data_IF_274221965046
#
_entry.id   IF_274221965046
#
_cell.length_a   1.000
_cell.length_b   1.000
_cell.length_c   1.000
_cell.angle_alpha   90.00
_cell.angle_beta   90.00
_cell.angle_gamma   90.00
#
_symmetry.space_group_name_H-M   'P 1'
#
loop_
_entity.id
_entity.type
_entity.pdbx_description
1 polymer ?
#
# COMPACT_ATOMS: atom_id res chain seq x y z
N UNK A 1 -47.82 41.31 32.25
CA UNK A 1 -46.83 41.52 32.92
C UNK A 1 -45.88 40.40 33.06
N UNK A 2 -44.82 39.83 32.52
CA UNK A 2 -43.83 40.33 32.09
C UNK A 2 -42.88 39.32 31.47
N UNK A 3 -42.06 40.36 30.06
CA UNK A 3 -41.08 40.07 29.32
C UNK A 3 -40.39 38.54 29.18
N UNK A 4 -40.75 38.40 28.08
CA UNK A 4 -39.63 37.40 26.77
C UNK A 4 -38.43 37.88 27.12
N UNK A 5 -37.00 37.66 27.08
CA UNK A 5 -35.88 37.66 26.68
C UNK A 5 -35.57 37.14 25.51
N UNK A 6 -35.45 37.99 24.39
CA UNK A 6 -34.35 37.73 23.15
C UNK A 6 -33.11 37.45 23.41
N UNK A 7 -32.11 36.46 23.34
CA UNK A 7 -30.71 36.74 23.24
C UNK A 7 -30.17 35.96 22.38
N UNK A 8 -29.65 35.96 21.16
CA UNK A 8 -29.05 35.37 20.41
C UNK A 8 -28.08 34.29 21.17
N UNK A 9 -27.32 33.18 20.56
CA UNK A 9 -26.05 32.76 19.70
C UNK A 9 -25.77 32.40 18.31
N UNK A 10 -25.24 33.12 17.98
CA UNK A 10 -24.31 32.91 16.89
C UNK A 10 -22.84 32.54 16.98
N UNK A 11 -23.58 30.87 16.75
CA UNK A 11 -22.19 29.69 16.95
C UNK A 11 -21.58 30.05 15.49
N UNK A 12 -20.43 30.85 15.99
CA UNK A 12 -19.09 30.43 14.57
C UNK A 12 -18.73 28.65 14.74
N UNK A 13 -18.59 28.01 13.36
CA UNK A 13 -18.21 26.76 13.57
C UNK A 13 -16.46 27.19 13.93
N UNK A 14 -16.15 25.71 14.73
CA UNK A 14 -14.81 25.83 14.98
C UNK A 14 -13.89 26.30 13.78
N UNK A 15 -13.11 27.28 13.58
CA UNK A 15 -11.79 27.43 12.75
C UNK A 15 -11.36 25.88 12.83
N UNK A 16 -11.55 25.70 11.78
CA UNK A 16 -10.20 24.05 11.25
C UNK A 16 -8.95 25.06 11.10
N UNK A 17 -8.16 24.60 11.88
CA UNK A 17 -6.93 25.82 11.73
C UNK A 17 -6.03 24.86 10.65
N UNK A 18 -5.96 25.50 9.41
CA UNK A 18 -4.89 25.11 8.55
C UNK A 18 -3.65 24.87 8.90
N UNK A 19 -2.83 23.96 9.55
CA UNK A 19 -1.36 23.88 9.64
C UNK A 19 -0.69 24.07 7.97
N UNK A 20 0.25 25.61 8.08
CA UNK A 20 1.08 25.88 7.20
C UNK A 20 1.97 24.72 6.93
N UNK A 21 2.10 24.98 5.37
CA UNK A 21 3.38 24.27 4.98
C UNK A 21 4.62 24.13 5.07
N UNK A 22 4.86 25.53 5.76
CA UNK A 22 6.11 25.38 6.99
C UNK A 22 5.93 24.75 8.16
N UNK A 23 5.03 24.76 8.92
CA UNK A 23 4.76 23.87 9.98
C UNK A 23 4.52 22.39 9.55
N UNK A 24 4.05 21.86 9.02
CA UNK A 24 4.22 20.62 8.28
C UNK A 24 6.10 19.87 7.71
N UNK A 25 6.50 20.81 7.24
CA UNK A 25 7.81 21.12 6.82
C UNK A 25 8.91 20.86 8.50
N UNK A 26 8.51 21.57 9.52
CA UNK A 26 9.14 21.59 10.76
C UNK A 26 9.33 20.22 11.82
N UNK A 27 7.98 19.46 11.25
CA UNK A 27 7.41 19.23 11.70
C UNK A 27 8.10 17.56 11.00
N UNK A 28 8.14 17.51 10.03
CA UNK A 28 9.07 16.35 9.10
C UNK A 28 10.01 16.64 9.66
N UNK A 29 11.16 17.79 9.23
CA UNK A 29 12.51 17.78 9.75
C UNK A 29 12.71 17.21 11.27
N UNK A 30 11.39 17.46 12.20
CA UNK A 30 12.11 16.48 13.51
C UNK A 30 11.65 15.27 13.87
N UNK A 31 10.85 14.54 12.86
CA UNK A 31 10.61 12.86 12.69
C UNK A 31 11.65 12.55 12.00
N UNK A 32 12.26 12.86 11.17
CA UNK A 32 13.69 13.05 10.25
C UNK A 32 14.85 12.40 11.24
N UNK A 33 14.91 13.29 12.45
CA UNK A 33 15.98 13.22 13.78
C UNK A 33 15.11 12.97 14.52
N UNK A 34 15.37 11.29 14.96
CA UNK A 34 15.17 11.03 16.57
C UNK A 34 16.57 10.39 16.73
N UNK A 35 16.77 11.01 17.99
CA UNK A 35 17.95 10.90 18.67
C UNK A 35 19.58 10.51 18.26
N UNK A 36 19.73 12.11 17.50
CA UNK A 36 21.08 12.84 16.33
C UNK A 36 20.86 11.87 15.23
N UNK A 37 20.15 10.75 14.50
CA UNK A 37 20.20 9.86 13.78
C UNK A 37 19.73 10.90 12.33
N UNK A 38 20.10 11.17 11.41
CA UNK A 38 19.31 11.19 10.56
C UNK A 38 19.15 10.25 9.09
N UNK A 39 17.99 10.07 8.93
CA UNK A 39 17.14 8.81 8.28
C UNK A 39 17.15 9.71 6.84
N UNK A 40 17.39 9.07 5.57
CA UNK A 40 17.50 9.50 4.14
C UNK A 40 16.27 8.87 3.99
N UNK A 41 15.32 10.02 3.27
CA UNK A 41 14.24 9.61 2.12
C UNK A 41 14.56 8.71 1.05
N UNK A 42 15.88 8.96 0.58
CA UNK A 42 16.39 8.61 -0.93
C UNK A 42 17.82 7.85 -0.55
N UNK A 43 18.19 6.85 -1.77
CA UNK A 43 19.23 6.03 -1.37
C UNK A 43 20.09 6.73 -2.35
N UNK A 44 19.66 7.98 -3.12
CA UNK A 44 20.14 9.00 -4.14
C UNK A 44 20.27 8.60 -5.81
N UNK A 45 19.89 7.27 -5.73
CA UNK A 45 19.51 6.77 -7.37
C UNK A 45 18.52 7.17 -7.87
N UNK A 46 18.08 7.35 -8.89
CA UNK A 46 16.87 7.40 -9.59
C UNK A 46 15.73 6.19 -9.01
N UNK A 47 15.08 6.30 -9.48
CA UNK A 47 13.52 5.20 -9.23
C UNK A 47 13.41 5.13 -10.71
N UNK A 48 13.88 3.79 -11.42
CA UNK A 48 14.52 3.50 -12.67
C UNK A 48 13.93 2.21 -12.95
N UNK A 49 12.40 1.78 -13.04
CA UNK A 49 11.67 0.66 -13.22
C UNK A 49 11.30 0.73 -14.48
N UNK A 50 11.03 -0.56 -15.32
CA UNK A 50 10.70 -0.90 -16.23
C UNK A 50 8.83 -0.74 -16.75
N UNK A 51 8.21 -0.50 -17.46
CA UNK A 51 7.08 -0.49 -17.38
C UNK A 51 5.75 -1.64 -17.18
N UNK A 52 7.07 -2.99 -17.19
CA UNK A 52 6.25 -4.05 -16.60
C UNK A 52 6.31 -3.82 -15.14
N UNK A 53 6.74 -3.17 -14.48
CA UNK A 53 6.70 -3.28 -12.93
C UNK A 53 6.53 -1.98 -12.83
N UNK A 54 6.30 -0.88 -13.10
CA UNK A 54 5.81 0.38 -12.97
C UNK A 54 4.08 0.08 -13.16
N UNK A 55 3.74 -0.09 -14.12
CA UNK A 55 2.19 -0.17 -14.10
C UNK A 55 1.41 -0.81 -13.39
N UNK A 56 1.52 -1.95 -12.69
CA UNK A 56 1.27 -2.84 -11.92
C UNK A 56 1.57 -2.19 -11.01
N UNK A 57 2.51 -1.75 -10.05
CA UNK A 57 2.69 -1.10 -9.12
C UNK A 57 1.94 -0.15 -8.84
N UNK A 58 1.47 1.40 -9.71
CA UNK A 58 0.69 2.00 -9.79
C UNK A 58 -1.16 1.23 -9.15
N UNK A 59 -0.79 0.32 -10.32
CA UNK A 59 -2.84 -0.22 -10.08
C UNK A 59 -2.71 -0.54 -9.00
N UNK A 60 -1.90 -1.31 -8.16
CA UNK A 60 -2.06 -1.59 -7.00
C UNK A 60 -2.45 -0.74 -5.94
N UNK A 61 -1.11 0.38 -5.92
CA UNK A 61 -1.25 1.34 -4.29
C UNK A 61 -2.50 2.18 -4.97
N UNK A 62 -3.42 2.45 -6.07
CA UNK A 62 -4.32 3.28 -6.50
C UNK A 62 -5.52 2.57 -5.80
N UNK A 63 -5.87 1.25 -6.54
CA UNK A 63 -6.77 0.57 -6.50
C UNK A 63 -6.77 -0.12 -5.00
N UNK A 64 -6.00 0.03 -4.31
CA UNK A 64 -6.04 -0.48 -2.51
C UNK A 64 -6.55 0.88 -1.86
N UNK A 65 -5.61 1.90 -1.95
CA UNK A 65 -6.21 3.51 -1.65
C UNK A 65 -7.67 3.78 -1.70
N UNK A 66 -7.94 3.21 -3.14
CA UNK A 66 -9.29 3.42 -3.66
C UNK A 66 -10.53 2.52 -2.79
N UNK A 67 -10.24 0.93 -2.63
CA UNK A 67 -10.82 0.05 -1.62
C UNK A 67 -11.04 0.33 -0.50
N UNK A 68 -9.36 0.83 0.33
CA UNK A 68 -10.01 1.46 1.91
C UNK A 68 -10.53 2.69 2.32
N UNK A 69 -10.77 3.73 0.98
CA UNK A 69 -10.81 5.08 1.19
C UNK A 69 -11.90 5.42 2.39
N UNK A 70 -12.90 4.87 2.82
CA UNK A 70 -13.99 5.56 3.95
C UNK A 70 -13.33 4.70 5.27
N UNK A 71 -11.87 4.08 5.30
CA UNK A 71 -11.38 3.68 6.87
C UNK A 71 -9.83 4.50 6.65
N UNK A 72 -10.32 5.27 8.08
CA UNK A 72 -8.81 6.41 7.95
C UNK A 72 -7.92 5.62 8.69
N UNK A 73 -8.07 4.20 9.18
CA UNK A 73 -6.87 3.65 10.09
C UNK A 73 -6.10 2.43 8.98
N UNK A 74 -6.15 2.70 7.84
CA UNK A 74 -5.88 1.70 6.77
C UNK A 74 -4.61 2.35 5.95
N UNK A 75 -3.59 2.31 6.17
CA UNK A 75 -2.23 2.74 5.73
C UNK A 75 -1.85 2.07 4.45
N UNK A 76 -2.19 2.66 2.91
CA UNK A 76 -1.55 1.76 1.89
C UNK A 76 -0.40 2.88 1.08
N UNK A 77 1.16 2.21 0.63
CA UNK A 77 2.09 2.96 0.17
C UNK A 77 2.93 1.66 -0.57
N UNK A 78 3.99 2.60 -1.44
CA UNK A 78 4.81 1.32 -2.29
C UNK A 78 5.72 2.44 -3.05
N UNK A 79 7.26 1.65 -2.84
CA UNK A 79 8.52 2.14 -3.01
C UNK A 79 8.60 3.08 -2.36
N UNK A 80 8.52 3.06 -1.26
CA UNK A 80 8.93 3.82 0.62
C UNK A 80 9.85 3.01 0.86
N UNK A 81 10.60 4.47 1.55
CA UNK A 81 11.64 3.70 2.67
C UNK A 81 11.50 3.57 4.15
N UNK A 82 11.31 2.08 4.21
CA UNK A 82 10.89 1.56 5.77
C UNK A 82 12.00 1.09 6.21
N UNK A 83 12.11 1.81 7.38
CA UNK A 83 13.45 1.76 8.43
C UNK A 83 12.65 0.91 9.68
N UNK A 84 13.46 -0.59 9.52
CA UNK A 84 12.82 -1.63 10.83
C UNK A 84 13.99 -1.94 11.84
N UNK A 85 14.93 -0.65 11.95
CA UNK A 85 16.12 -0.62 12.55
C UNK A 85 16.33 0.54 13.72
N UNK A 86 16.12 1.14 14.96
CA UNK A 86 16.20 1.98 15.08
C UNK A 86 18.08 2.18 15.56
N UNK A 87 18.40 3.28 15.32
CA UNK A 87 19.29 4.13 15.18
C UNK A 87 20.61 3.71 13.99
N UNK A 88 20.05 3.17 12.80
CA UNK A 88 20.97 2.71 11.75
C UNK A 88 20.27 2.92 10.94
N UNK A 89 20.89 4.09 10.27
CA UNK A 89 19.85 4.96 8.60
C UNK A 89 20.52 3.90 7.73
N UNK A 90 21.40 2.76 7.49
CA UNK A 90 21.64 2.28 6.39
C UNK A 90 20.87 1.30 5.95
N UNK A 91 19.91 0.75 7.44
CA UNK A 91 19.04 -0.75 7.25
C UNK A 91 17.81 -0.33 6.98
N UNK A 92 17.31 -0.36 6.08
CA UNK A 92 15.63 0.29 5.17
C UNK A 92 15.18 -0.95 3.94
N UNK A 93 13.81 -1.23 3.99
CA UNK A 93 13.60 -1.91 2.62
C UNK A 93 12.66 -1.21 2.03
N UNK A 94 12.37 -0.85 0.91
CA UNK A 94 11.47 -0.58 0.11
C UNK A 94 10.47 -1.88 -0.68
N UNK A 95 9.33 -1.88 0.23
CA UNK A 95 8.56 -2.81 -0.67
C UNK A 95 7.71 -2.12 -1.70
N UNK A 96 7.44 -2.77 -2.50
CA UNK A 96 6.37 -2.24 -4.24
C UNK A 96 5.18 -1.96 -3.64
N UNK A 97 4.73 -3.03 -2.90
CA UNK A 97 3.30 -2.04 -2.35
C UNK A 97 3.09 -2.80 -1.02
N UNK A 98 2.82 -2.04 -0.04
CA UNK A 98 2.53 -2.70 1.38
C UNK A 98 1.33 -2.22 2.13
N UNK A 99 0.61 -2.77 2.78
CA UNK A 99 -0.48 -2.24 3.80
C UNK A 99 -0.44 -2.76 4.91
N UNK A 100 -0.94 -1.66 5.58
CA UNK A 100 -0.69 -1.69 7.06
C UNK A 100 -1.88 -1.10 8.06
N UNK A 101 -2.47 -2.00 8.82
CA UNK A 101 -4.09 -2.03 9.23
C UNK A 101 -3.74 -1.25 10.41
N UNK A 102 -4.36 -1.00 11.29
CA UNK A 102 -4.33 0.20 12.56
C UNK A 102 -3.68 1.48 12.42
N UNK A 103 -2.99 1.95 11.53
CA UNK A 103 -2.21 3.16 11.13
C UNK A 103 -3.01 4.08 10.06
N UNK A 104 -2.89 5.45 10.62
CA UNK A 104 -3.59 6.76 10.30
C UNK A 104 -2.97 6.73 8.75
N UNK A 105 -4.31 6.96 7.39
CA UNK A 105 -3.75 7.36 6.19
C UNK A 105 -3.24 9.08 6.25
N UNK A 106 -1.90 9.17 6.03
CA UNK A 106 -1.09 10.40 5.73
C UNK A 106 -0.16 10.18 4.66
N UNK A 107 0.66 11.26 3.88
CA UNK A 107 1.82 11.01 2.93
C UNK A 107 2.83 11.16 4.23
N UNK A 108 3.97 10.47 3.96
CA UNK A 108 4.82 9.95 4.75
C UNK A 108 6.39 10.45 3.42
N UNK A 109 7.38 10.82 4.30
CA UNK A 109 8.64 10.60 4.10
C UNK A 109 9.74 9.23 3.84
N UNK A 110 9.16 8.53 4.69
CA UNK A 110 9.93 7.46 5.51
C UNK A 110 8.92 6.69 6.17
N UNK A 111 8.86 5.49 6.62
CA UNK A 111 7.98 4.78 7.12
C UNK A 111 8.90 4.25 8.45
N UNK A 112 8.67 4.56 9.75
CA UNK A 112 9.60 3.91 10.96
C UNK A 112 9.18 3.13 11.76
N UNK A 113 9.08 1.65 11.50
CA UNK A 113 8.47 0.50 12.26
C UNK A 113 7.57 1.32 14.29
N UNK A 114 9.67 1.96 14.55
CA UNK A 114 9.56 2.06 16.21
C UNK A 114 8.60 3.66 16.42
N UNK A 115 8.42 4.41 15.13
CA UNK A 115 7.54 5.86 15.16
C UNK A 115 5.89 5.12 15.26
N UNK A 116 6.17 4.06 14.02
CA UNK A 116 4.08 3.96 13.72
C UNK A 116 3.81 2.73 14.83
N UNK A 117 5.14 2.26 15.20
CA UNK A 117 4.12 1.21 16.33
C UNK A 117 4.43 -0.18 15.65
N UNK A 118 4.68 -0.73 14.47
CA UNK A 118 4.73 -1.67 14.03
C UNK A 118 4.93 -1.76 12.37
N UNK A 119 5.51 -2.56 11.68
CA UNK A 119 6.00 -3.41 9.97
C UNK A 119 4.14 -3.51 9.32
N UNK A 120 4.66 -3.78 8.20
CA UNK A 120 3.18 -4.08 7.68
C UNK A 120 2.88 -5.11 7.61
N UNK A 121 1.39 -5.28 7.56
CA UNK A 121 0.52 -6.73 7.71
C UNK A 121 0.70 -7.38 6.09
N UNK A 122 0.58 -6.41 5.00
CA UNK A 122 0.67 -7.38 4.06
C UNK A 122 1.54 -6.36 3.06
N UNK A 123 2.10 -7.58 2.02
CA UNK A 123 3.50 -7.15 1.12
C UNK A 123 2.92 -7.69 -0.05
N UNK A 124 3.53 -6.98 -1.35
CA UNK A 124 2.79 -7.74 -2.43
C UNK A 124 4.53 -7.03 -3.24
N UNK A 125 5.40 -7.95 -3.67
CA UNK A 125 6.98 -7.43 -4.47
C UNK A 125 6.38 -7.91 -5.81
N UNK A 126 6.38 -6.81 -6.61
CA UNK A 126 6.66 -7.14 -8.31
C UNK A 126 8.05 -7.56 -8.78
N UNK A 127 8.29 -8.66 -9.19
CA UNK A 127 9.70 -9.46 -8.79
C UNK A 127 9.60 -9.35 -10.68
N UNK A 128 11.56 -9.69 -10.87
CA UNK A 128 12.29 -9.65 -11.92
C UNK A 128 12.97 -10.84 -11.72
N UNK A 129 13.35 -11.02 -13.04
CA UNK A 129 14.74 -12.44 -12.93
C UNK A 129 15.81 -11.63 -12.68
N UNK A 130 15.93 -10.37 -12.56
CA UNK A 130 17.21 -9.42 -11.67
C UNK A 130 17.21 -9.70 -10.32
N UNK A 131 16.03 -9.34 -9.79
CA UNK A 131 15.41 -8.89 -8.65
C UNK A 131 15.43 -9.83 -7.59
N UNK A 132 15.06 -11.16 -8.21
CA UNK A 132 14.80 -12.76 -7.43
C UNK A 132 15.61 -12.76 -6.31
N UNK A 133 16.94 -12.71 -6.27
CA UNK A 133 17.90 -13.26 -5.15
C UNK A 133 17.44 -12.55 -3.79
N UNK A 134 17.40 -11.34 -4.39
CA UNK A 134 16.91 -10.33 -3.21
C UNK A 134 15.04 -10.44 -2.99
N UNK A 135 14.33 -10.72 -3.78
CA UNK A 135 12.91 -11.07 -3.43
C UNK A 135 12.90 -12.28 -2.83
N UNK A 136 13.44 -13.62 -3.61
CA UNK A 136 12.96 -14.61 -2.62
C UNK A 136 13.85 -14.99 -1.06
N UNK A 137 14.75 -14.43 -1.51
CA UNK A 137 15.72 -14.93 -0.24
C UNK A 137 15.97 -14.08 1.24
N UNK A 138 16.53 -12.50 0.82
CA UNK A 138 16.61 -12.19 1.64
C UNK A 138 15.14 -10.51 2.44
N UNK A 139 14.33 -10.40 1.10
CA UNK A 139 13.35 -10.06 1.68
C UNK A 139 12.48 -10.79 2.34
N UNK A 140 12.31 -12.14 1.74
CA UNK A 140 11.38 -12.95 2.24
C UNK A 140 11.85 -13.34 3.97
N UNK A 141 12.51 -13.46 4.07
CA UNK A 141 13.27 -13.84 5.66
C UNK A 141 12.78 -12.17 6.37
N UNK A 142 12.99 -11.11 5.91
CA UNK A 142 13.17 -10.16 6.30
C UNK A 142 11.58 -9.89 6.74
N UNK A 143 10.17 -10.08 5.74
CA UNK A 143 9.24 -9.89 6.13
C UNK A 143 8.85 -10.85 7.06
N UNK A 144 8.88 -11.74 6.96
CA UNK A 144 8.83 -13.08 7.83
C UNK A 144 9.44 -12.57 9.22
N UNK A 145 10.72 -11.83 9.55
CA UNK A 145 10.54 -11.47 10.89
C UNK A 145 10.13 -10.39 11.00
N UNK A 146 10.14 -9.36 10.21
CA UNK A 146 8.73 -8.32 10.49
C UNK A 146 7.67 -8.38 11.17
N UNK A 147 6.82 -9.83 10.50
CA UNK A 147 5.87 -10.03 11.38
C UNK A 147 4.70 -9.79 10.15
N UNK A 148 4.89 -9.84 8.68
CA UNK A 148 4.37 -9.55 7.76
C UNK A 148 3.29 -10.79 7.39
N UNK A 149 1.92 -10.75 7.81
CA UNK A 149 0.99 -11.59 7.65
C UNK A 149 1.06 -12.38 6.09
N UNK A 150 0.95 -11.22 5.47
CA UNK A 150 0.35 -12.02 3.79
C UNK A 150 1.75 -11.69 2.74
N UNK A 151 2.33 -12.44 2.64
CA UNK A 151 3.31 -11.87 1.42
C UNK A 151 2.88 -12.31 0.01
N UNK A 152 2.94 -11.66 -1.08
CA UNK A 152 2.58 -12.06 -2.08
C UNK A 152 3.75 -11.59 -3.03
N UNK A 153 4.53 -12.38 -4.52
CA UNK A 153 5.25 -12.37 -5.47
C UNK A 153 4.60 -12.37 -6.59
N UNK A 154 4.65 -11.02 -7.51
CA UNK A 154 4.48 -11.50 -9.12
C UNK A 154 5.37 -11.12 -9.94
N UNK A 155 5.61 -12.14 -11.02
CA UNK A 155 6.28 -11.90 -12.07
C UNK A 155 5.48 -11.43 -13.27
N UNK A 156 5.39 -10.31 -13.63
CA UNK A 156 5.00 -9.57 -14.41
C UNK A 156 5.39 -9.55 -16.58
N UNK A 157 6.55 -10.30 -15.98
CA UNK A 157 6.72 -10.98 -17.42
C UNK A 157 6.76 -12.65 -17.82
N UNK A 158 6.31 -13.17 -16.54
CA UNK A 158 6.30 -14.76 -16.38
C UNK A 158 7.28 -15.61 -17.14
N UNK A 159 8.50 -14.99 -16.76
CA UNK A 159 9.66 -15.61 -17.64
C UNK A 159 10.55 -16.17 -16.64
N UNK A 160 10.58 -16.09 -15.16
CA UNK A 160 11.42 -16.90 -14.33
C UNK A 160 10.61 -17.09 -13.00
N UNK A 161 9.31 -16.20 -12.38
CA UNK A 161 8.54 -17.27 -10.86
C UNK A 161 7.54 -18.45 -11.91
N UNK A 162 7.71 -19.13 -11.19
CA UNK A 162 6.81 -20.49 -11.49
C UNK A 162 6.33 -21.05 -10.59
N UNK A 163 4.67 -20.72 -10.42
CA UNK A 163 3.25 -20.07 -11.48
C UNK A 163 4.05 -18.79 -10.94
N UNK A 164 3.50 -18.05 -12.06
CA UNK A 164 4.02 -16.46 -12.07
C UNK A 164 3.19 -15.32 -11.04
N UNK A 165 2.38 -16.07 -10.19
CA UNK A 165 2.02 -15.68 -8.78
C UNK A 165 2.06 -16.27 -7.51
N UNK A 166 2.78 -15.77 -6.53
CA UNK A 166 2.70 -16.90 -5.38
C UNK A 166 2.82 -15.64 -4.16
N UNK A 167 2.22 -16.94 -3.46
CA UNK A 167 1.75 -15.95 -1.93
C UNK A 167 2.02 -16.90 -0.46
N UNK A 168 2.22 -16.30 0.52
CA UNK A 168 2.12 -16.96 1.94
C UNK A 168 1.85 -16.37 2.70
N UNK A 169 1.22 -17.50 3.62
CA UNK A 169 0.77 -16.99 5.27
C UNK A 169 2.01 -17.14 5.69
N UNK A 170 1.85 -15.97 7.24
CA UNK A 170 2.41 -16.10 8.44
C UNK A 170 1.84 -17.08 9.60
N UNK A 171 2.19 -18.04 9.53
CA UNK A 171 1.37 -18.88 10.90
C UNK A 171 2.88 -19.44 11.57
N UNK A 172 2.40 -18.80 13.07
CA UNK A 172 3.27 -18.95 14.15
C UNK A 172 5.09 -18.30 13.41
N UNK A 173 4.71 -17.31 13.03
CA UNK A 173 6.43 -17.17 12.91
C UNK A 173 6.87 -17.47 11.74
N UNK A 174 6.55 -18.23 10.66
CA UNK A 174 7.03 -18.89 9.36
C UNK A 174 6.24 -19.00 9.08
N UNK A 175 6.23 -18.47 7.40
CA UNK A 175 5.71 -18.58 5.78
C UNK A 175 5.13 -20.07 5.89
N UNK A 176 3.87 -19.90 5.51
CA UNK A 176 3.30 -21.03 4.60
C UNK A 176 2.86 -20.77 3.07
N UNK A 177 3.09 -21.75 2.03
CA UNK A 177 2.95 -21.59 0.59
C UNK A 177 1.15 -21.40 0.88
N UNK A 178 0.59 -20.40 -0.11
CA UNK A 178 -1.00 -20.45 -0.28
C UNK A 178 -0.81 -21.11 -1.23
N UNK A 179 -2.27 -22.17 -1.68
CA UNK A 179 -2.42 -22.72 -2.55
C UNK A 179 -3.24 -21.75 -3.77
N UNK A 180 -2.12 -21.43 -5.01
CA UNK A 180 -2.90 -20.73 -6.34
C UNK A 180 -3.77 -21.66 -6.49
N UNK A 181 -4.97 -21.44 -6.70
CA UNK A 181 -6.19 -21.85 -7.27
C UNK A 181 -6.14 -21.71 -8.49
N UNK A 182 -7.22 -22.30 -10.16
CA UNK A 182 -6.90 -22.03 -11.09
C UNK A 182 -8.44 -22.10 -11.49
N UNK A 183 -9.12 -20.56 -12.03
CA UNK A 183 -10.12 -21.06 -13.02
C UNK A 183 -10.39 -22.06 -13.96
N UNK A 184 -11.29 -22.10 -14.37
CA UNK A 184 -11.13 -22.89 -16.52
C UNK A 184 -10.83 -21.96 -17.73
N UNK A 185 -10.46 -20.70 -16.99
CA UNK A 185 -10.22 -20.20 -18.35
C UNK A 185 -8.39 -19.35 -18.19
N UNK A 186 -8.06 -20.13 -17.23
CA UNK A 186 -6.59 -20.33 -16.81
C UNK A 186 -6.03 -19.03 -15.85
N UNK A 187 -6.89 -18.16 -15.52
CA UNK A 187 -7.33 -17.54 -14.35
C UNK A 187 -6.45 -17.85 -13.08
N UNK A 188 -4.98 -17.36 -12.49
CA UNK A 188 -4.73 -17.56 -11.32
C UNK A 188 -5.20 -17.16 -10.53
N UNK A 189 -5.26 -17.93 -9.05
CA UNK A 189 -6.18 -16.49 -7.90
C UNK A 189 -5.61 -17.02 -6.27
N UNK A 190 -4.75 -15.95 -5.90
CA UNK A 190 -4.80 -16.07 -4.63
C UNK A 190 -5.51 -15.34 -3.37
N UNK A 191 -6.08 -16.01 -2.55
CA UNK A 191 -7.14 -14.84 -1.77
C UNK A 191 -5.57 -14.36 -0.45
N UNK A 192 -6.12 -13.23 -0.34
CA UNK A 192 -6.07 -12.47 0.61
C UNK A 192 -6.96 -11.99 1.77
N UNK A 193 -6.83 -12.54 2.84
CA UNK A 193 -8.00 -12.55 3.80
C UNK A 193 -8.31 -11.18 4.28
N UNK A 194 -6.85 -10.32 5.38
CA UNK A 194 -6.29 -8.98 5.08
C UNK A 194 -7.08 -8.34 4.39
N UNK A 195 -6.92 -8.36 2.77
CA UNK A 195 -7.46 -7.54 2.16
C UNK A 195 -8.94 -7.52 1.89
N UNK A 196 -9.64 -8.92 1.99
CA UNK A 196 -10.96 -9.36 1.76
C UNK A 196 -10.93 -9.30 0.12
N UNK A 197 -9.90 -9.43 -0.55
CA UNK A 197 -9.55 -9.52 -2.10
C UNK A 197 -9.02 -10.67 -2.60
N UNK A 198 -9.17 -10.59 -3.74
CA UNK A 198 -8.46 -11.86 -4.42
C UNK A 198 -7.00 -11.45 -5.37
N UNK A 199 -5.98 -11.86 -5.37
CA UNK A 199 -5.06 -11.19 -6.51
C UNK A 199 -5.59 -12.62 -7.79
N UNK A 200 -5.97 -11.70 -8.42
CA UNK A 200 -6.05 -12.96 -9.63
C UNK A 200 -5.07 -12.55 -10.79
N UNK A 201 -4.19 -13.34 -11.58
CA UNK A 201 -3.62 -13.16 -12.47
C UNK A 201 -4.61 -13.71 -13.98
N UNK A 202 -4.75 -12.76 -14.47
CA UNK A 202 -5.84 -12.35 -16.01
C UNK A 202 -5.31 -11.97 -17.20
N UNK A 203 -4.91 -12.85 -17.97
CA UNK A 203 -4.04 -12.59 -19.66
C UNK A 203 -2.75 -12.06 -19.02
N UNK A 204 -1.93 -12.67 -18.24
CA UNK A 204 -0.45 -12.07 -17.84
C UNK A 204 -0.59 -10.67 -16.59
N UNK A 205 -1.47 -10.25 -16.16
CA UNK A 205 -2.15 -8.71 -15.73
C UNK A 205 -2.77 -9.45 -14.03
N UNK A 206 -1.95 -8.93 -12.82
CA UNK A 206 -2.45 -8.62 -12.21
C UNK A 206 -3.38 -7.99 -11.28
N UNK A 207 -4.81 -8.36 -11.09
CA UNK A 207 -5.65 -7.74 -10.93
C UNK A 207 -5.91 -7.97 -9.58
N UNK A 208 -6.84 -6.78 -8.65
CA UNK A 208 -7.80 -7.00 -7.55
C UNK A 208 -9.25 -7.16 -7.65
N UNK A 209 -9.56 -9.05 -7.21
CA UNK A 209 -11.57 -8.95 -7.61
C UNK A 209 -11.87 -9.06 -5.70
N UNK A 210 -12.72 -8.37 -5.76
CA UNK A 210 -13.51 -8.26 -4.46
C UNK A 210 -14.65 -9.58 -4.74
N UNK A 211 -14.38 -10.53 -4.01
CA UNK A 211 -15.50 -11.67 -4.14
C UNK A 211 -16.43 -11.18 -3.24
N UNK A 212 -16.78 -9.99 -2.40
CA UNK A 212 -18.06 -9.97 -2.05
C UNK A 212 -19.04 -8.58 -2.62
N UNK A 213 -18.43 -8.12 -3.99
CA UNK A 213 -19.24 -7.66 -4.96
C UNK A 213 -19.10 -8.47 -5.82
N UNK A 214 -17.74 -9.18 -6.56
CA UNK A 214 -18.27 -9.89 -7.39
C UNK A 214 -17.52 -9.03 -8.60
N UNK A 215 -16.76 -7.87 -8.45
CA UNK A 215 -16.25 -7.20 -9.66
C UNK A 215 -14.36 -6.81 -9.11
N UNK A 216 -13.87 -6.18 -10.30
CA UNK A 216 -12.66 -5.80 -10.15
C UNK A 216 -12.46 -4.53 -9.61
N UNK A 217 -11.74 -4.40 -8.55
CA UNK A 217 -11.28 -3.35 -8.35
C UNK A 217 -10.28 -2.47 -9.58
N UNK A 218 -11.32 -1.46 -10.11
CA UNK A 218 -10.78 -0.81 -11.52
C UNK A 218 -9.29 0.17 -11.63
N UNK A 219 -8.65 0.25 -12.25
CA UNK A 219 -7.95 0.66 -13.00
C UNK A 219 -8.19 2.23 -13.03
N UNK A 220 -7.11 3.27 -12.87
CA UNK A 220 -7.49 4.70 -13.30
C UNK A 220 -7.89 4.93 -14.52
N UNK A 221 -7.91 4.36 -15.60
CA UNK A 221 -8.60 4.52 -16.88
C UNK A 221 -9.71 3.56 -17.10
N UNK A 222 -10.44 2.60 -16.58
CA UNK A 222 -11.45 2.12 -15.97
C UNK A 222 -12.71 2.99 -15.73
N UNK A 223 -12.00 3.56 -14.39
CA UNK A 223 -12.50 4.67 -13.84
C UNK A 223 -13.00 6.09 -14.70
N UNK A 224 -11.98 6.51 -15.48
CA UNK A 224 -12.21 7.59 -16.34
C UNK A 224 -13.53 7.25 -17.50
N UNK A 225 -13.11 6.03 -17.92
CA UNK A 225 -14.12 5.26 -19.16
C UNK A 225 -15.53 5.62 -18.11
N UNK A 226 -15.53 5.01 -17.39
CA UNK A 226 -17.06 4.62 -16.03
C UNK A 226 -17.78 5.98 -16.32
N UNK A 227 -17.04 6.87 -15.60
CA UNK A 227 -17.32 8.39 -15.74
C UNK A 227 -17.88 9.09 -17.02
N UNK A 228 -16.87 8.88 -18.11
CA UNK A 228 -17.21 9.21 -19.12
C UNK A 228 -18.85 8.73 -19.77
N UNK A 229 -19.12 7.50 -19.75
CA UNK A 229 -20.52 6.68 -19.76
C UNK A 229 -21.56 7.27 -19.22
N UNK A 230 -21.26 7.43 -17.89
CA UNK A 230 -21.90 7.75 -16.86
C UNK A 230 -22.62 9.32 -17.03
N UNK A 231 -21.80 10.38 -17.30
CA UNK A 231 -22.34 12.04 -17.76
C UNK A 231 -22.96 12.14 -19.07
N UNK A 232 -22.62 11.09 -20.24
CA UNK A 232 -23.04 11.10 -21.53
C UNK A 232 -22.30 12.02 -22.56
N UNK A 233 -22.27 11.76 -23.79
CA UNK A 233 -21.50 12.90 -24.57
C UNK A 233 -22.24 14.40 -24.19
N UNK A 234 -21.31 15.12 -23.75
CA UNK A 234 -21.59 16.78 -23.63
C UNK A 234 -21.56 16.75 -25.04
N UNK A 235 -23.32 17.38 -25.37
CA UNK A 235 -23.69 18.04 -26.34
C UNK A 235 -23.77 19.89 -26.69
#
# INVERSE_FOLDING_TARGET
>A
MALIPKGGRNGEPPSVQFTTQRETIKVTANILQNEGSYYPDTDGKPIAESDFHRDPLFYLTEALNAHFREQAEVYVSGALMLYYEEGNPNVFVAPDVFVVFGIPKHNRRIYQTWIEGKGPDVVIEITSHLTRQEDEEEKHTLYQRLGVQEFFMYDPTSDYLQPPLRGQWLVEGTYQEMTTTQLTDGTLILPSCLLGLQLRLENDLLRLFDPKNGEYLLTYSELVQSREKSLGPMT
#
